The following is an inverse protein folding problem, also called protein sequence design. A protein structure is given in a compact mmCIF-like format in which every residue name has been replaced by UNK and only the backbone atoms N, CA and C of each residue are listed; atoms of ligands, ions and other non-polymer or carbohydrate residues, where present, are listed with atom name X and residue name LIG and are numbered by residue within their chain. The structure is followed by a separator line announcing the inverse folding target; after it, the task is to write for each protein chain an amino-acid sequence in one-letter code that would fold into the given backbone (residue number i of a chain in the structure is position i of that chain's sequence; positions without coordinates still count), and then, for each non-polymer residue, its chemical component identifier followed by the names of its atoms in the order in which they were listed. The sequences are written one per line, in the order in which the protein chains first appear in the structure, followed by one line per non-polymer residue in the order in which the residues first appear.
data_IF_376108626437
#
_entry.id   IF_376108626437
#
_cell.length_a   1.000
_cell.length_b   1.000
_cell.length_c   1.000
_cell.angle_alpha   90.00
_cell.angle_beta   90.00
_cell.angle_gamma   90.00
#
_symmetry.space_group_name_H-M   'P 1'
#
loop_
_entity.id
_entity.type
_entity.pdbx_description
1 polymer ?
#
# COMPACT_ATOMS: atom_id res chain seq x y z
N UNK A 1 -12.44 -9.49 8.50
CA UNK A 1 -12.43 -11.69 8.72
C UNK A 1 -11.75 -11.87 7.66
N UNK A 2 -10.24 -12.55 8.08
CA UNK A 2 -9.04 -12.89 7.12
C UNK A 2 -9.82 -13.96 6.06
N UNK A 3 -10.44 -15.10 6.84
CA UNK A 3 -10.61 -16.40 6.42
C UNK A 3 -11.81 -16.51 5.65
N UNK A 4 -12.32 -16.90 4.35
CA UNK A 4 -13.72 -17.08 3.46
C UNK A 4 -14.24 -18.12 3.99
N UNK A 5 -15.48 -18.48 4.31
CA UNK A 5 -16.25 -19.73 4.60
C UNK A 5 -16.26 -20.53 3.69
N UNK A 6 -15.92 -22.04 3.70
CA UNK A 6 -16.07 -22.69 2.84
C UNK A 6 -18.00 -22.58 2.38
N UNK A 7 -18.55 -22.65 1.41
CA UNK A 7 -19.77 -22.36 0.42
C UNK A 7 -20.04 -23.72 0.38
N UNK A 8 -19.32 -24.83 -0.06
CA UNK A 8 -19.62 -26.55 -0.13
C UNK A 8 -18.63 -27.24 0.35
N UNK A 9 -19.04 -29.08 0.75
CA UNK A 9 -18.59 -29.75 1.06
C UNK A 9 -18.01 -30.86 -0.02
N UNK A 10 -17.25 -31.42 -0.74
CA UNK A 10 -17.10 -32.53 -1.87
C UNK A 10 -16.95 -33.35 -1.06
N UNK A 11 -16.71 -34.00 0.15
CA UNK A 11 -16.55 -35.15 0.71
C UNK A 11 -17.56 -35.90 1.54
N UNK A 12 -18.33 -36.65 1.48
CA UNK A 12 -20.01 -36.76 2.63
C UNK A 12 -18.87 -36.99 3.72
N UNK A 13 -19.21 -36.66 5.32
CA UNK A 13 -18.59 -37.03 6.32
C UNK A 13 -17.33 -35.66 6.66
N UNK A 14 -17.36 -35.04 6.04
CA UNK A 14 -16.43 -34.16 6.24
C UNK A 14 -16.78 -32.24 5.57
N UNK A 15 -17.61 -32.36 6.65
CA UNK A 15 -19.04 -31.27 6.52
C UNK A 15 -18.56 -30.11 8.10
N UNK A 16 -18.14 -30.82 9.02
CA UNK A 16 -17.50 -30.46 9.73
C UNK A 16 -18.12 -29.60 10.74
N UNK A 17 -19.57 -29.39 10.08
CA UNK A 17 -20.73 -28.59 10.87
C UNK A 17 -20.82 -28.68 12.45
N UNK A 18 -20.51 -30.14 12.70
CA UNK A 18 -20.65 -30.45 14.42
C UNK A 18 -19.20 -29.81 14.91
N UNK A 19 -18.59 -29.25 14.80
CA UNK A 19 -17.43 -28.51 15.07
C UNK A 19 -17.25 -27.00 15.16
N UNK A 20 -17.39 -26.98 16.77
CA UNK A 20 -17.29 -25.10 17.13
C UNK A 20 -16.30 -25.03 18.02
N UNK A 21 -15.02 -24.45 17.36
CA UNK A 21 -14.06 -23.88 18.24
C UNK A 21 -14.26 -22.68 19.34
N UNK A 22 -15.07 -22.21 18.91
CA UNK A 22 -15.43 -20.59 19.84
C UNK A 22 -16.82 -20.07 19.71
N UNK A 23 -17.54 -19.76 20.14
CA UNK A 23 -18.67 -18.81 20.28
C UNK A 23 -18.78 -17.29 19.52
N UNK A 24 -19.10 -17.23 18.24
CA UNK A 24 -18.75 -16.19 17.95
C UNK A 24 -19.60 -14.43 19.03
N UNK A 25 -21.30 -15.01 19.68
CA UNK A 25 -21.34 -14.09 19.75
C UNK A 25 -20.58 -13.81 21.79
N UNK A 26 -19.85 -14.74 21.95
CA UNK A 26 -19.38 -14.52 23.17
C UNK A 26 -18.08 -13.92 22.87
N UNK A 27 -17.34 -14.27 21.69
CA UNK A 27 -16.15 -13.80 21.00
C UNK A 27 -16.16 -12.25 21.13
N UNK A 28 -17.45 -12.02 20.07
CA UNK A 28 -17.62 -10.38 20.60
C UNK A 28 -17.80 -9.55 21.70
N UNK A 29 -18.34 -10.34 22.90
CA UNK A 29 -19.14 -9.67 24.23
C UNK A 29 -17.34 -9.43 24.90
N UNK A 30 -16.22 -10.86 24.55
CA UNK A 30 -15.33 -10.77 25.38
C UNK A 30 -14.28 -9.38 24.60
N UNK A 31 -14.93 -9.65 23.69
CA UNK A 31 -13.93 -8.80 22.46
C UNK A 31 -14.09 -7.33 22.85
N UNK A 32 -15.07 -6.90 22.98
CA UNK A 32 -15.74 -5.35 23.64
C UNK A 32 -15.52 -5.10 25.20
N UNK A 33 -15.52 -6.21 26.16
CA UNK A 33 -14.71 -5.81 27.12
C UNK A 33 -13.37 -5.39 26.94
N UNK A 34 -12.81 -6.32 26.37
CA UNK A 34 -11.17 -6.26 26.21
C UNK A 34 -11.01 -4.53 25.41
N UNK A 35 -11.75 -4.29 24.68
CA UNK A 35 -12.06 -3.19 24.10
C UNK A 35 -12.10 -1.93 24.93
N UNK A 36 -13.14 -2.03 25.56
CA UNK A 36 -13.19 -1.02 26.61
C UNK A 36 -12.58 -0.83 27.83
N UNK A 37 -11.52 -1.93 28.14
CA UNK A 37 -10.85 -1.82 29.21
C UNK A 37 -9.29 -0.96 28.42
N UNK A 38 -9.29 -1.49 27.61
CA UNK A 38 -8.26 -0.75 26.59
C UNK A 38 -8.09 0.88 26.76
N UNK A 39 -9.58 1.13 26.13
CA UNK A 39 -10.02 2.29 26.27
C UNK A 39 -9.66 3.39 27.64
N UNK A 40 -10.30 2.46 28.63
CA UNK A 40 -10.17 3.21 29.83
C UNK A 40 -8.79 3.12 30.22
N UNK A 41 -7.88 2.54 30.01
CA UNK A 41 -6.45 1.88 30.55
C UNK A 41 -6.16 3.42 29.72
N UNK A 42 -6.18 4.26 28.46
CA UNK A 42 -5.21 4.64 27.55
C UNK A 42 -5.97 6.37 28.01
N UNK A 43 -7.03 6.16 28.55
CA UNK A 43 -8.03 7.87 29.01
C UNK A 43 -7.19 8.66 29.34
N UNK A 44 -6.23 8.80 30.42
CA UNK A 44 -4.83 9.83 30.64
C UNK A 44 -4.41 10.73 29.58
N UNK A 45 -4.28 9.70 28.78
CA UNK A 45 -3.52 10.34 27.56
C UNK A 45 -4.25 11.07 26.37
N UNK A 46 -5.48 10.50 26.09
CA UNK A 46 -6.45 11.16 25.21
C UNK A 46 -6.72 12.57 25.39
N UNK A 47 -6.63 13.00 26.21
CA UNK A 47 -6.99 14.36 26.43
C UNK A 47 -6.23 15.20 25.36
N UNK A 48 -4.98 14.76 24.77
CA UNK A 48 -4.21 15.04 23.29
C UNK A 48 -5.70 15.41 21.71
N UNK A 49 -6.64 14.55 22.24
CA UNK A 49 -7.75 14.46 21.12
C UNK A 49 -8.79 16.11 21.39
N UNK A 50 -8.62 16.53 22.71
CA UNK A 50 -9.55 17.82 22.95
C UNK A 50 -11.05 17.84 21.79
N UNK A 51 -11.93 16.51 22.42
CA UNK A 51 -12.44 16.23 21.29
C UNK A 51 -13.91 15.49 22.38
N UNK A 52 -15.02 15.11 21.79
CA UNK A 52 -15.81 14.11 22.27
C UNK A 52 -15.76 13.52 21.00
N UNK A 53 -15.73 12.20 21.07
CA UNK A 53 -15.88 11.40 20.26
C UNK A 53 -17.05 10.12 20.68
N UNK A 54 -17.81 9.92 19.53
CA UNK A 54 -19.19 8.60 19.32
C UNK A 54 -18.94 7.64 19.17
N UNK A 55 -18.47 6.58 19.86
CA UNK A 55 -18.19 5.19 19.35
C UNK A 55 -19.63 4.17 19.12
N UNK A 56 -19.45 3.43 18.58
CA UNK A 56 -20.01 1.54 18.69
C UNK A 56 -18.85 0.94 18.41
N UNK A 57 -19.19 -0.19 19.24
CA UNK A 57 -18.73 -1.63 19.02
C UNK A 57 -19.43 -2.25 18.18
N UNK A 58 -19.43 -2.60 16.63
CA UNK A 58 -20.24 -4.01 16.28
C UNK A 58 -19.01 -3.86 14.72
N UNK A 59 -19.53 -5.59 14.60
CA UNK A 59 -19.15 -6.25 13.12
C UNK A 59 -20.02 -6.46 12.50
N UNK A 60 -20.98 -5.83 12.28
CA UNK A 60 -22.49 -6.09 11.15
C UNK A 60 -23.16 -7.01 11.63
N UNK A 61 -22.82 -8.11 12.76
CA UNK A 61 -23.99 -9.14 13.28
C UNK A 61 -24.43 -8.87 14.68
N UNK A 62 -23.05 -8.27 15.47
CA UNK A 62 -23.27 -7.74 16.77
C UNK A 62 -23.10 -6.45 17.12
N UNK A 63 -24.02 -5.58 17.88
CA UNK A 63 -23.34 -4.65 17.92
C UNK A 63 -24.03 -4.08 19.90
N UNK A 64 -23.50 -3.21 20.27
CA UNK A 64 -23.49 -2.39 21.18
C UNK A 64 -24.27 -1.12 21.34
N UNK A 65 -25.20 -0.79 22.16
CA UNK A 65 -25.22 1.14 22.65
C UNK A 65 -24.06 1.96 22.43
N UNK A 66 -23.97 2.65 21.76
CA UNK A 66 -22.54 3.78 21.44
C UNK A 66 -22.75 4.27 22.63
N UNK A 67 -20.85 4.27 23.31
CA UNK A 67 -20.48 4.90 24.19
C UNK A 67 -19.23 6.07 23.62
N UNK A 68 -19.13 7.08 24.86
CA UNK A 68 -18.92 8.46 24.27
C UNK A 68 -17.31 8.61 24.71
N UNK A 69 -16.06 8.80 24.44
CA UNK A 69 -15.03 9.21 24.94
C UNK A 69 -14.90 10.75 24.80
N UNK A 70 -14.97 11.87 26.07
CA UNK A 70 -15.33 12.88 26.46
C UNK A 70 -13.63 13.36 26.46
N UNK A 71 -12.85 14.24 25.56
CA UNK A 71 -11.65 14.34 25.75
C UNK A 71 -11.39 16.02 25.58
N UNK A 72 -12.66 16.85 25.48
CA UNK A 72 -12.71 18.21 25.57
C UNK A 72 -12.35 19.23 27.03
N UNK A 73 -12.27 18.29 28.01
CA UNK A 73 -11.55 18.43 29.29
C UNK A 73 -9.95 18.04 29.43
N UNK A 74 -9.86 18.58 30.84
CA UNK A 74 -7.84 17.93 31.05
C UNK A 74 -8.07 16.38 31.74
N UNK A 75 -9.43 16.18 32.27
CA UNK A 75 -9.67 15.19 32.48
C UNK A 75 -10.61 14.43 31.50
N UNK A 76 -10.00 13.25 31.05
CA UNK A 76 -10.91 12.68 30.04
C UNK A 76 -11.67 11.69 30.55
N UNK A 77 -12.65 11.69 30.27
CA UNK A 77 -13.57 10.60 30.35
C UNK A 77 -14.56 9.52 29.16
N UNK A 78 -14.82 8.41 29.93
CA UNK A 78 -16.04 7.49 29.38
C UNK A 78 -17.15 7.42 29.94
N UNK A 79 -18.31 7.58 29.18
CA UNK A 79 -19.18 8.10 29.37
C UNK A 79 -20.54 7.00 28.71
N UNK A 80 -21.71 6.80 29.15
CA UNK A 80 -22.56 5.57 28.56
C UNK A 80 -23.57 6.93 27.43
N UNK A 81 -23.18 7.93 27.83
CA UNK A 81 -24.42 8.57 27.29
C UNK A 81 -23.73 10.44 27.24
N UNK A 82 -24.60 11.32 26.41
CA UNK A 82 -24.65 12.72 27.16
C UNK A 82 -25.81 13.08 26.12
N UNK A 83 -26.58 14.41 26.72
CA UNK A 83 -27.30 15.10 26.38
C UNK A 83 -28.09 15.51 24.63
N UNK A 84 -28.97 15.35 24.54
CA UNK A 84 -29.81 14.95 22.99
C UNK A 84 -28.92 16.07 22.41
N UNK A 85 -28.77 16.81 22.26
CA UNK A 85 -28.09 18.07 22.01
C UNK A 85 -26.94 18.27 21.59
N UNK A 86 -25.57 17.74 22.69
CA UNK A 86 -24.69 17.73 22.03
C UNK A 86 -23.61 17.12 20.83
N UNK A 87 -23.31 18.21 20.38
CA UNK A 87 -22.45 17.52 19.18
C UNK A 87 -21.37 16.78 19.63
N UNK A 88 -21.41 15.58 18.99
CA UNK A 88 -19.61 15.20 18.62
C UNK A 88 -18.84 15.10 17.64
N UNK A 89 -17.61 15.53 17.64
CA UNK A 89 -16.81 15.89 16.88
C UNK A 89 -16.50 14.19 16.05
N UNK A 90 -16.34 13.34 16.15
CA UNK A 90 -16.39 12.30 15.74
C UNK A 90 -16.98 11.05 15.62
N UNK A 91 -17.64 10.51 15.07
CA UNK A 91 -18.15 9.23 15.24
C UNK A 91 -18.21 8.10 14.01
N UNK A 92 -17.89 6.87 14.51
CA UNK A 92 -17.49 5.61 13.88
C UNK A 92 -18.29 4.66 14.45
N UNK A 93 -18.57 3.58 13.58
CA UNK A 93 -18.31 2.23 14.21
C UNK A 93 -17.29 1.16 13.93
N UNK A 94 -16.82 0.80 15.06
CA UNK A 94 -15.68 -0.47 14.93
C UNK A 94 -15.66 -1.38 15.36
N UNK A 95 -14.81 -2.53 14.89
CA UNK A 95 -14.83 -3.95 15.68
C UNK A 95 -14.07 -3.70 17.00
N UNK A 96 -14.85 -4.43 17.88
CA UNK A 96 -13.79 -4.02 19.23
C UNK A 96 -12.63 -4.68 18.83
N UNK A 97 -12.62 -6.38 18.13
CA UNK A 97 -10.92 -7.02 17.95
C UNK A 97 -9.90 -5.81 17.18
N UNK A 98 -10.67 -4.61 16.48
CA UNK A 98 -9.58 -3.87 15.92
C UNK A 98 -8.92 -3.03 16.91
N UNK A 99 -9.83 -2.46 18.07
CA UNK A 99 -9.16 -2.12 18.97
C UNK A 99 -7.90 -2.29 20.02
N UNK A 100 -8.48 -4.13 20.01
CA UNK A 100 -7.14 -4.92 20.47
C UNK A 100 -6.23 -5.14 20.02
N UNK A 101 -6.10 -5.13 18.12
CA UNK A 101 -5.50 -4.96 17.35
C UNK A 101 -4.20 -3.87 16.93
N UNK A 102 -5.07 -2.79 17.46
CA UNK A 102 -4.49 -1.58 17.27
C UNK A 102 -3.83 -1.18 18.47
N UNK A 103 -3.94 -1.67 19.96
CA UNK A 103 -3.36 -1.97 21.10
C UNK A 103 -2.24 -2.85 20.78
N UNK A 104 -2.48 -4.22 20.61
CA UNK A 104 -1.15 -4.86 20.05
C UNK A 104 -0.41 -4.42 18.98
N UNK A 105 -0.23 -3.13 18.27
CA UNK A 105 0.14 -3.21 17.11
C UNK A 105 0.08 -4.09 15.75
N UNK A 106 -0.83 -5.06 15.95
CA UNK A 106 -1.25 -5.92 15.17
C UNK A 106 -1.92 -5.24 13.39
N UNK A 107 -2.67 -4.86 13.74
CA UNK A 107 -2.87 -3.78 12.73
C UNK A 107 -2.91 -2.24 12.85
N UNK A 108 -3.01 -1.84 11.76
CA UNK A 108 -2.38 -0.06 11.56
C UNK A 108 -3.61 0.65 11.33
N UNK A 109 -4.25 1.69 12.31
CA UNK A 109 -5.17 2.39 12.40
C UNK A 109 -5.40 2.25 11.51
N UNK A 110 -5.43 3.34 10.57
CA UNK A 110 -5.18 3.95 9.13
C UNK A 110 -5.94 2.51 8.29
N UNK A 111 -5.77 1.34 8.26
CA UNK A 111 -5.67 0.51 7.62
C UNK A 111 -7.32 -0.65 8.30
N UNK A 112 -7.11 -0.19 9.23
CA UNK A 112 -8.55 -0.83 10.51
C UNK A 112 -9.52 0.12 10.20
N UNK A 113 -9.15 1.25 10.52
CA UNK A 113 -10.67 2.64 10.48
C UNK A 113 -11.31 2.67 8.91
N UNK A 114 -10.50 2.32 7.81
CA UNK A 114 -11.08 2.63 5.91
C UNK A 114 -11.29 1.07 5.57
N UNK A 115 -10.94 0.07 6.21
CA UNK A 115 -10.76 -0.99 4.69
C UNK A 115 -12.20 -2.02 5.15
N UNK A 116 -13.15 -1.59 6.14
CA UNK A 116 -14.63 -2.23 6.66
C UNK A 116 -15.65 -1.00 5.80
N UNK A 117 -15.19 0.36 5.81
CA UNK A 117 -16.32 1.12 5.48
C UNK A 117 -16.58 1.04 3.76
N UNK A 118 -15.66 -0.04 2.63
CA UNK A 118 -16.08 -0.13 1.30
C UNK A 118 -17.03 -0.93 1.35
N UNK A 119 -17.56 -2.00 2.66
CA UNK A 119 -18.42 -3.03 2.06
C UNK A 119 -19.21 -2.97 3.36
N UNK A 120 -19.51 -1.88 4.55
CA UNK A 120 -20.45 -1.85 5.28
C UNK A 120 -20.58 -0.26 5.56
N UNK A 121 -21.31 0.30 5.39
CA UNK A 121 -21.78 1.25 5.70
C UNK A 121 -21.66 2.27 7.00
N UNK A 122 -22.01 1.33 8.09
CA UNK A 122 -22.30 2.01 9.04
C UNK A 122 -20.66 2.61 10.20
N UNK A 123 -19.48 1.68 9.58
CA UNK A 123 -18.38 2.07 9.35
C UNK A 123 -17.61 2.76 9.01
N UNK A 124 -18.34 3.51 8.28
CA UNK A 124 -17.54 4.88 7.70
C UNK A 124 -17.68 5.74 8.55
N UNK A 125 -16.11 6.27 8.90
CA UNK A 125 -15.88 7.49 9.65
C UNK A 125 -16.62 8.78 9.26
N UNK A 126 -17.21 9.28 10.24
CA UNK A 126 -17.59 11.00 10.29
C UNK A 126 -17.25 11.60 11.10
N UNK A 127 -16.87 12.66 10.62
CA UNK A 127 -16.73 14.38 11.73
C UNK A 127 -14.72 14.80 11.50
N UNK A 128 -14.45 14.75 12.03
CA UNK A 128 -12.80 15.37 12.51
C UNK A 128 -11.88 13.84 12.46
N UNK A 129 -11.83 13.55 10.99
CA UNK A 129 -11.11 12.12 11.15
C UNK A 129 -9.73 11.97 11.10
N UNK A 130 -8.62 13.25 11.51
CA UNK A 130 -7.61 13.21 11.34
C UNK A 130 -7.76 12.96 13.36
N UNK A 131 -8.80 13.47 14.22
CA UNK A 131 -9.40 12.91 16.00
C UNK A 131 -9.14 12.03 16.19
N UNK A 132 -10.31 10.75 14.60
CA UNK A 132 -10.18 9.74 14.81
C UNK A 132 -8.70 8.87 14.72
N UNK A 133 -8.26 8.97 13.82
CA UNK A 133 -6.83 8.09 13.34
C UNK A 133 -5.95 8.40 14.67
N UNK A 134 -5.89 9.58 15.28
CA UNK A 134 -4.72 9.71 16.54
C UNK A 134 -5.70 9.27 17.54
N UNK A 135 -6.91 8.94 18.11
CA UNK A 135 -7.20 8.51 18.94
C UNK A 135 -6.99 6.74 18.59
N UNK A 136 -7.04 6.48 17.52
CA UNK A 136 -6.58 4.51 17.57
C UNK A 136 -5.16 4.74 17.86
N UNK A 137 -4.45 5.77 16.65
CA UNK A 137 -2.77 5.52 17.21
C UNK A 137 -2.55 5.62 18.62
N UNK A 138 -3.39 6.59 19.55
CA UNK A 138 -2.73 6.59 21.03
C UNK A 138 -3.39 5.42 21.93
N UNK A 139 -4.30 4.43 21.11
CA UNK A 139 -5.11 3.18 22.12
C UNK A 139 -3.07 1.97 21.81
N UNK A 140 -2.78 2.44 20.87
CA UNK A 140 -1.34 1.50 20.79
C UNK A 140 -0.27 1.53 22.09
N UNK A 141 -0.08 0.35 22.73
CA UNK A 141 1.41 0.08 23.38
C UNK A 141 2.25 1.56 23.36
N UNK A 142 3.02 1.76 21.97
CA UNK A 142 3.82 2.30 21.72
C UNK A 142 2.99 3.25 20.42
N UNK A 143 2.40 4.22 21.19
CA UNK A 143 1.87 5.31 19.93
C UNK A 143 3.03 5.47 18.85
N UNK A 144 2.63 5.33 17.80
CA UNK A 144 3.14 6.61 16.74
C UNK A 144 3.64 7.77 17.05
N UNK A 145 4.69 8.74 16.75
CA UNK A 145 5.11 9.61 16.80
C UNK A 145 3.91 10.43 15.34
N UNK A 146 3.76 11.43 15.62
CA UNK A 146 3.40 12.34 14.49
C UNK A 146 4.83 12.65 13.80
N UNK A 147 4.02 12.26 12.21
CA UNK A 147 5.33 13.00 11.05
C UNK A 147 5.56 14.54 11.32
N UNK A 148 7.16 14.92 11.35
CA UNK A 148 7.50 16.31 11.50
C UNK A 148 7.17 16.64 9.68
N UNK A 149 7.02 18.20 9.52
CA UNK A 149 7.29 18.47 8.60
C UNK A 149 8.51 18.65 7.67
N UNK A 150 8.48 17.74 6.69
CA UNK A 150 9.82 17.88 5.46
C UNK A 150 10.65 19.03 5.21
N UNK A 151 9.41 20.15 5.31
CA UNK A 151 10.04 21.61 4.86
C UNK A 151 11.07 22.01 6.34
N UNK A 152 11.01 21.85 7.55
CA UNK A 152 11.65 21.81 8.58
C UNK A 152 13.12 21.56 8.49
N UNK A 153 13.27 20.53 7.56
CA UNK A 153 14.53 19.62 6.83
C UNK A 153 15.48 20.77 5.99
N UNK A 154 16.68 20.96 6.73
CA UNK A 154 17.48 21.59 5.36
C UNK A 154 17.37 21.13 3.82
N UNK A 155 17.11 21.64 2.94
CA UNK A 155 17.13 21.42 1.36
C UNK A 155 18.65 20.81 1.33
N UNK A 156 19.35 21.33 1.14
CA UNK A 156 20.67 21.40 1.13
C UNK A 156 21.29 19.85 1.37
N UNK A 157 20.66 19.20 2.06
CA UNK A 157 21.22 17.92 2.78
C UNK A 157 19.86 16.28 2.14
N UNK A 158 18.99 16.98 1.67
CA UNK A 158 17.78 16.56 0.92
C UNK A 158 18.32 15.89 -0.55
N UNK A 159 18.03 14.52 -0.85
CA UNK A 159 18.65 13.97 -2.05
C UNK A 159 18.64 14.58 -3.62
N UNK A 160 19.04 15.12 -4.23
CA UNK A 160 19.00 15.49 -5.47
C UNK A 160 19.06 14.62 -6.34
N UNK A 161 19.18 14.98 -7.40
CA UNK A 161 19.43 13.81 -8.87
C UNK A 161 20.69 13.96 -9.09
N UNK A 162 21.23 12.75 -8.80
CA UNK A 162 22.51 12.25 -9.10
C UNK A 162 23.00 10.75 -10.02
N UNK A 163 24.07 10.64 -10.51
CA UNK A 163 24.60 9.93 -11.07
C UNK A 163 25.32 8.67 -10.53
N UNK A 164 25.64 9.38 -9.29
CA UNK A 164 26.85 8.27 -7.82
C UNK A 164 25.51 7.32 -7.42
N UNK A 165 25.87 6.15 -7.66
CA UNK A 165 24.59 4.68 -7.07
C UNK A 165 25.23 4.86 -5.69
N UNK A 166 26.49 5.24 -5.45
CA UNK A 166 26.64 4.74 -3.93
C UNK A 166 26.34 6.24 -3.16
N UNK A 167 25.73 7.27 -3.64
CA UNK A 167 25.26 8.71 -2.99
C UNK A 167 23.62 7.82 -3.04
N UNK A 168 23.01 7.70 -4.10
CA UNK A 168 21.31 7.02 -4.30
C UNK A 168 21.10 6.05 -2.83
N UNK A 169 22.36 4.90 -2.57
CA UNK A 169 22.57 3.85 -1.60
C UNK A 169 21.99 4.82 -0.40
N UNK A 170 22.94 5.99 -0.30
CA UNK A 170 23.07 6.33 1.23
C UNK A 170 21.75 7.36 1.31
N UNK A 171 21.30 7.97 0.29
CA UNK A 171 19.92 8.78 0.44
C UNK A 171 18.57 7.73 0.69
N UNK A 172 18.82 6.23 0.30
CA UNK A 172 17.74 5.31 0.74
C UNK A 172 17.68 4.90 2.12
N UNK A 173 19.01 4.78 2.57
CA UNK A 173 19.44 5.13 3.94
C UNK A 173 18.82 5.38 4.76
N UNK A 174 19.31 7.01 4.41
CA UNK A 174 19.21 8.25 5.37
C UNK A 174 17.34 8.82 4.99
N UNK A 175 17.30 8.97 3.82
CA UNK A 175 15.64 9.26 4.18
C UNK A 175 14.89 9.00 3.31
N UNK A 176 15.34 7.68 2.71
CA UNK A 176 14.25 6.45 2.51
C UNK A 176 13.83 6.85 0.78
N UNK A 177 14.37 7.96 -0.10
CA UNK A 177 14.26 7.75 -1.60
C UNK A 177 15.86 8.24 -1.97
N UNK A 178 15.54 8.69 -3.43
CA UNK A 178 17.00 9.05 -4.28
C UNK A 178 16.48 8.99 -5.76
N UNK A 179 17.19 9.59 -5.96
CA UNK A 179 17.41 10.37 -7.58
C UNK A 179 18.15 9.94 -8.47
N UNK A 180 17.91 9.02 -9.02
CA UNK A 180 19.13 8.66 -10.14
C UNK A 180 18.60 9.61 -11.19
N UNK A 181 19.86 10.35 -11.50
CA UNK A 181 19.67 11.29 -12.38
C UNK A 181 20.15 10.30 -14.35
N UNK A 182 19.66 10.66 -15.14
CA UNK A 182 20.08 10.49 -16.23
C UNK A 182 19.55 8.50 -16.26
N UNK A 183 18.86 8.31 -15.62
CA UNK A 183 18.44 6.91 -15.78
C UNK A 183 18.17 6.35 -16.90
N UNK A 184 16.98 7.18 -17.51
CA UNK A 184 16.83 6.96 -18.97
C UNK A 184 17.58 7.92 -19.73
N UNK A 185 17.98 8.04 -20.45
CA UNK A 185 19.05 8.95 -21.79
C UNK A 185 17.75 9.22 -22.47
N UNK A 186 17.40 10.80 -23.36
CA UNK A 186 16.38 11.35 -23.78
C UNK A 186 15.98 10.29 -24.86
N UNK A 187 16.69 9.36 -25.53
CA UNK A 187 16.03 8.69 -26.71
C UNK A 187 14.87 7.67 -26.15
N UNK A 188 15.55 7.09 -25.00
CA UNK A 188 14.83 5.73 -24.08
C UNK A 188 13.49 6.57 -23.49
N UNK A 189 13.90 7.51 -23.37
CA UNK A 189 12.53 8.56 -22.48
C UNK A 189 11.60 8.68 -23.90
N UNK A 190 12.10 8.67 -24.87
CA UNK A 190 11.28 8.97 -26.48
C UNK A 190 9.92 7.78 -26.57
N UNK A 191 11.39 6.23 -26.40
CA UNK A 191 10.40 5.03 -26.83
C UNK A 191 9.53 4.95 -25.69
N UNK A 192 9.57 4.83 -24.41
CA UNK A 192 9.23 4.30 -23.13
C UNK A 192 7.56 5.81 -23.21
N UNK A 193 7.86 6.75 -23.21
CA UNK A 193 6.89 7.37 -23.54
C UNK A 193 6.06 7.33 -24.49
N UNK A 194 6.55 7.06 -25.64
CA UNK A 194 5.34 7.25 -27.05
C UNK A 194 4.49 5.62 -26.58
N UNK A 195 5.26 4.77 -26.17
CA UNK A 195 4.71 3.41 -25.96
C UNK A 195 3.58 3.59 -24.94
N UNK A 196 3.88 3.91 -24.10
CA UNK A 196 3.08 4.54 -22.83
C UNK A 196 1.97 4.92 -23.14
N UNK A 197 1.97 6.25 -24.21
CA UNK A 197 0.95 7.37 -24.46
C UNK A 197 -0.21 6.46 -25.42
N UNK A 198 0.55 5.60 -26.16
CA UNK A 198 -0.22 5.12 -27.03
C UNK A 198 -0.92 3.81 -26.77
N UNK A 199 -0.25 3.29 -25.62
CA UNK A 199 -1.15 1.94 -25.03
C UNK A 199 -2.29 2.82 -24.21
N UNK A 200 -2.07 3.67 -23.51
CA UNK A 200 -3.03 3.92 -23.08
C UNK A 200 -3.81 4.66 -23.77
N UNK A 201 -3.62 5.66 -24.96
CA UNK A 201 -5.13 5.89 -25.84
C UNK A 201 -5.68 4.33 -26.47
N UNK A 202 -5.10 3.32 -26.96
CA UNK A 202 -5.50 1.98 -27.28
C UNK A 202 -6.25 1.42 -26.44
N UNK A 203 -6.31 1.76 -24.85
CA UNK A 203 -7.10 1.13 -24.12
C UNK A 203 -8.54 2.03 -23.98
N UNK A 204 -8.10 3.60 -23.77
CA UNK A 204 -9.53 4.69 -24.13
C UNK A 204 -10.33 3.93 -25.34
N UNK A 205 -9.23 4.11 -26.68
CA UNK A 205 -10.64 3.54 -28.00
C UNK A 205 -10.87 2.42 -27.35
N UNK A 206 -10.14 1.23 -27.18
CA UNK A 206 -10.97 -0.06 -26.87
C UNK A 206 -11.88 -0.67 -25.77
N UNK A 207 -12.45 1.31 -24.73
CA UNK A 207 -13.01 1.06 -23.45
C UNK A 207 -12.66 0.02 -22.74
N UNK A 208 -11.21 -0.32 -21.97
CA UNK A 208 -10.96 -1.04 -21.61
C UNK A 208 -9.76 -0.57 -20.36
N UNK A 209 -9.84 1.14 -20.61
CA UNK A 209 -8.93 2.12 -19.99
C UNK A 209 -9.78 1.90 -18.20
N UNK A 210 -8.46 1.84 -16.96
CA UNK A 210 -8.84 2.41 -16.08
C UNK A 210 -8.34 4.19 -15.37
N UNK A 211 -9.32 4.30 -14.86
CA UNK A 211 -9.20 5.79 -14.42
C UNK A 211 -9.56 6.04 -13.01
N UNK A 212 -8.35 6.81 -12.23
CA UNK A 212 -8.40 7.53 -10.95
C UNK A 212 -8.01 8.45 -10.83
N UNK A 213 -7.64 9.28 -9.33
CA UNK A 213 -7.33 10.75 -8.97
C UNK A 213 -8.12 11.27 -8.73
N UNK A 214 -9.24 11.14 -8.64
CA UNK A 214 -10.71 11.65 -7.93
C UNK A 214 -12.21 11.61 -8.15
N UNK A 215 -13.11 12.14 -7.87
CA UNK A 215 -14.89 11.65 -8.68
C UNK A 215 -14.41 12.19 -10.00
N UNK A 216 -13.76 12.93 -10.79
CA UNK A 216 -13.91 13.01 -12.36
C UNK A 216 -13.02 11.72 -13.28
N UNK A 217 -11.97 10.68 -12.09
CA UNK A 217 -10.93 10.25 -12.37
C UNK A 217 -10.24 10.73 -14.05
N UNK A 218 -9.68 11.37 -13.65
CA UNK A 218 -8.70 12.47 -14.53
C UNK A 218 -7.60 11.63 -15.13
N UNK A 219 -6.77 10.70 -14.44
CA UNK A 219 -5.43 10.08 -14.41
C UNK A 219 -6.32 8.66 -14.89
N UNK A 220 -5.05 8.05 -15.50
CA UNK A 220 -5.02 7.12 -16.17
C UNK A 220 -3.56 6.21 -15.69
N UNK A 221 -4.70 4.88 -15.13
CA UNK A 221 -3.47 3.64 -14.90
C UNK A 221 -3.42 2.76 -16.00
N UNK A 222 -2.34 2.28 -16.71
CA UNK A 222 -1.90 1.00 -17.45
C UNK A 222 -1.45 -0.24 -16.38
N UNK A 223 -2.52 -1.05 -16.17
CA UNK A 223 -1.94 -2.27 -15.41
C UNK A 223 -0.70 -2.71 -15.94
N UNK A 224 0.02 -3.78 -15.93
CA UNK A 224 0.06 -4.98 -16.42
C UNK A 224 0.91 -5.15 -17.59
N UNK A 225 2.43 -3.79 -18.23
CA UNK A 225 2.75 -3.40 -18.50
C UNK A 225 3.63 -4.40 -19.75
N UNK A 226 4.33 -5.98 -18.23
CA UNK A 226 4.87 -6.96 -19.28
C UNK A 226 3.87 -7.51 -20.54
N UNK A 227 2.88 -7.53 -21.13
CA UNK A 227 1.67 -7.98 -21.73
C UNK A 227 1.95 -6.64 -22.98
N UNK A 228 2.49 -5.64 -22.84
CA UNK A 228 1.66 -4.35 -23.44
C UNK A 228 2.79 -3.83 -24.33
N UNK A 229 4.47 -4.54 -24.81
CA UNK A 229 5.26 -3.84 -25.97
C UNK A 229 6.51 -4.33 -25.40
N UNK A 230 7.54 -4.67 -25.87
CA UNK A 230 8.73 -5.29 -25.86
C UNK A 230 9.92 -4.14 -24.86
N UNK A 231 9.64 -3.04 -25.53
CA UNK A 231 10.44 -2.40 -24.60
C UNK A 231 9.98 -1.75 -22.94
N UNK A 232 9.02 -2.54 -22.35
CA UNK A 232 8.82 -3.18 -21.17
C UNK A 232 9.33 -3.65 -20.98
N UNK A 233 9.53 -5.35 -21.48
CA UNK A 233 10.48 -5.85 -20.93
C UNK A 233 12.00 -6.30 -21.41
N UNK A 234 12.61 -4.96 -22.09
CA UNK A 234 13.94 -4.82 -22.68
C UNK A 234 13.93 -3.49 -21.02
N UNK A 235 13.12 -3.06 -20.69
CA UNK A 235 13.61 -1.96 -18.96
C UNK A 235 13.89 -2.80 -17.86
N UNK A 236 13.24 -4.10 -18.02
CA UNK A 236 13.82 -4.87 -16.73
C UNK A 236 15.53 -5.24 -16.75
N UNK A 237 16.06 -5.00 -18.03
CA UNK A 237 17.51 -5.47 -18.31
C UNK A 237 18.07 -4.15 -18.02
N UNK A 238 17.46 -3.09 -17.17
CA UNK A 238 18.39 -2.22 -16.98
C UNK A 238 19.39 -1.89 -15.47
N UNK A 239 20.26 -1.66 -15.79
CA UNK A 239 21.56 -2.14 -14.70
C UNK A 239 21.18 -1.35 -13.20
N UNK A 240 20.28 -0.40 -13.29
CA UNK A 240 19.98 0.06 -12.33
C UNK A 240 19.09 -0.99 -10.80
N UNK A 241 18.68 -1.95 -11.57
CA UNK A 241 18.09 -3.10 -11.02
C UNK A 241 18.98 -3.89 -10.19
N UNK A 242 19.90 -3.96 -11.35
CA UNK A 242 21.32 -4.99 -10.77
C UNK A 242 21.80 -4.45 -9.50
N UNK A 243 22.03 -2.83 -9.50
CA UNK A 243 22.62 -2.22 -8.48
C UNK A 243 22.03 -2.01 -6.98
N UNK A 244 20.96 -1.73 -7.60
CA UNK A 244 19.79 -1.21 -6.46
C UNK A 244 19.31 -2.66 -6.14
N UNK A 245 18.12 -3.10 -6.19
CA UNK A 245 17.58 -4.44 -6.01
C UNK A 245 17.76 -5.44 -4.75
N UNK A 246 19.03 -6.39 -5.39
CA UNK A 246 19.90 -7.36 -4.76
C UNK A 246 20.59 -6.67 -3.51
N UNK A 247 20.72 -5.53 -3.49
CA UNK A 247 21.48 -4.88 -2.06
C UNK A 247 20.32 -4.48 -1.18
N UNK A 248 19.07 -3.81 -1.73
CA UNK A 248 18.38 -3.12 -1.12
C UNK A 248 16.99 -4.38 -0.53
N UNK A 249 16.92 -5.26 -1.07
CA UNK A 249 16.06 -6.32 -0.84
C UNK A 249 16.43 -8.00 -1.04
N UNK A 250 17.73 -8.27 -0.97
CA UNK A 250 18.56 -9.37 -0.71
C UNK A 250 18.41 -10.16 -2.30
N UNK A 251 18.56 -11.47 -2.29
CA UNK A 251 18.38 -12.25 -3.52
C UNK A 251 17.35 -12.55 -3.75
N UNK A 252 17.15 -12.55 -5.02
CA UNK A 252 15.59 -13.41 -6.09
C UNK A 252 14.03 -12.42 -5.17
N UNK A 253 14.77 -11.54 -4.96
CA UNK A 253 13.53 -10.37 -5.12
C UNK A 253 12.91 -10.11 -6.31
N UNK A 254 11.59 -10.05 -6.31
CA UNK A 254 10.64 -10.23 -7.99
C UNK A 254 9.61 -9.02 -7.93
N UNK A 255 9.10 -8.73 -8.92
CA UNK A 255 8.09 -7.85 -8.92
C UNK A 255 6.88 -7.67 -8.71
N UNK A 256 6.46 -7.21 -7.99
CA UNK A 256 5.01 -6.74 -7.45
C UNK A 256 4.13 -6.49 -8.55
N UNK A 257 4.41 -5.39 -8.94
CA UNK A 257 3.63 -5.37 -10.40
C UNK A 257 4.39 -3.99 -11.32
N UNK A 258 4.27 -4.12 -12.45
CA UNK A 258 5.02 -2.99 -13.53
C UNK A 258 3.59 -2.49 -14.79
N UNK A 259 3.63 -1.42 -13.57
CA UNK A 259 2.74 -0.21 -14.27
C UNK A 259 3.21 0.98 -14.88
N UNK A 260 2.00 1.37 -15.64
CA UNK A 260 2.24 3.13 -15.84
C UNK A 260 0.82 3.72 -15.05
N UNK A 261 1.40 4.92 -14.84
CA UNK A 261 0.39 6.23 -14.03
C UNK A 261 0.44 7.11 -14.93
N UNK A 262 -0.67 7.91 -15.25
CA UNK A 262 -0.52 8.96 -16.20
C UNK A 262 -1.30 10.31 -15.20
N UNK A 263 -0.61 10.99 -14.44
CA UNK A 263 -1.12 11.96 -13.65
C UNK A 263 -1.87 13.10 -14.54
N UNK A 264 -2.98 13.35 -14.96
CA UNK A 264 -3.14 14.76 -15.64
C UNK A 264 -3.80 16.02 -14.49
N UNK A 265 -3.87 17.23 -15.44
CA UNK A 265 -4.46 18.55 -14.91
C UNK A 265 -5.93 18.22 -14.03
N UNK A 266 -5.89 18.32 -12.67
CA UNK A 266 -7.23 18.80 -11.83
C UNK A 266 -7.18 17.28 -11.09
N UNK A 267 -6.03 16.80 -11.10
CA UNK A 267 -6.33 15.35 -9.89
C UNK A 267 -6.19 15.87 -8.77
N UNK A 268 -6.96 14.71 -7.80
CA UNK A 268 -6.31 15.51 -6.47
C UNK A 268 -5.45 14.02 -5.52
N UNK A 269 -4.57 14.60 -4.94
CA UNK A 269 -3.66 13.53 -3.81
C UNK A 269 -4.09 12.19 -3.36
N UNK A 270 -3.53 11.50 -4.19
CA UNK A 270 -3.81 10.25 -3.44
C UNK A 270 -3.73 10.01 -1.79
N UNK A 271 -4.51 9.25 -0.69
CA UNK A 271 -4.13 9.27 0.11
C UNK A 271 -2.72 9.06 0.71
N UNK A 272 -2.28 9.33 1.63
CA UNK A 272 -0.86 9.43 2.32
C UNK A 272 -1.07 7.92 2.41
N UNK A 273 -0.25 7.09 2.32
CA UNK A 273 0.18 5.97 2.31
C UNK A 273 1.61 5.44 2.61
N UNK A 274 2.14 4.33 2.80
CA UNK A 274 2.90 3.33 2.87
C UNK A 274 2.58 2.28 1.80
N UNK A 275 3.57 1.65 0.62
CA UNK A 275 3.27 0.29 0.40
C UNK A 275 3.28 -0.73 0.77
N UNK A 276 3.72 -0.79 1.85
CA UNK A 276 3.27 -2.14 3.18
C UNK A 276 2.33 -2.06 3.90
N UNK A 277 1.62 -0.82 3.94
CA UNK A 277 0.30 -0.79 4.92
C UNK A 277 -0.34 -2.00 5.11
N UNK A 278 -0.78 -2.43 4.01
CA UNK A 278 -1.61 -3.55 4.19
C UNK A 278 -0.64 -4.91 4.10
N UNK A 279 0.52 -5.32 4.93
CA UNK A 279 0.83 -6.21 5.50
C UNK A 279 0.67 -6.37 6.83
N UNK A 280 -0.04 -7.03 6.62
CA UNK A 280 -0.45 -7.14 8.41
C UNK A 280 0.08 -8.51 9.41
N UNK A 281 0.90 -8.34 10.26
CA UNK A 281 0.89 -6.97 11.79
C UNK A 281 2.11 -5.94 10.76
N UNK A 282 1.86 -4.72 10.58
CA UNK A 282 2.82 -3.98 10.28
C UNK A 282 4.04 -3.65 10.05
N UNK A 283 5.05 -4.04 9.31
CA UNK A 283 6.41 -4.31 9.14
C UNK A 283 7.30 -3.18 9.36
N UNK A 284 7.51 -2.76 10.34
CA UNK A 284 8.34 -0.96 10.38
C UNK A 284 9.90 -1.19 10.30
N UNK A 285 10.36 -2.47 10.76
CA UNK A 285 11.77 -2.88 10.91
C UNK A 285 12.16 -3.48 9.48
N UNK A 286 10.98 -3.91 8.21
CA UNK A 286 11.81 -4.46 7.24
C UNK A 286 11.64 -3.90 6.45
N UNK A 287 11.80 -3.39 5.33
CA UNK A 287 11.46 -2.86 3.83
C UNK A 287 10.74 -4.30 3.31
N UNK A 288 10.11 -4.32 2.93
CA UNK A 288 9.40 -5.94 2.15
C UNK A 288 9.14 -5.30 0.30
N UNK A 289 9.08 -4.04 -0.08
CA UNK A 289 9.63 -3.94 -0.84
C UNK A 289 10.46 -2.75 -1.26
N UNK A 290 10.72 -2.26 -3.23
CA UNK A 290 11.22 -0.84 -3.18
C UNK A 290 10.28 -0.70 -4.47
N UNK A 291 10.43 0.38 -4.91
CA UNK A 291 9.80 1.06 -5.95
C UNK A 291 11.37 1.68 -6.60
N UNK A 292 11.20 1.46 -8.07
CA UNK A 292 11.78 2.18 -9.18
C UNK A 292 10.82 3.13 -10.23
N UNK A 293 10.79 4.31 -10.05
CA UNK A 293 9.70 4.61 -11.07
C UNK A 293 10.81 6.11 -11.76
N UNK A 294 10.80 5.51 -13.34
CA UNK A 294 11.24 6.60 -14.28
C UNK A 294 10.26 7.32 -14.58
N UNK A 295 10.91 8.79 -14.98
CA UNK A 295 10.01 9.98 -15.24
C UNK A 295 10.19 10.05 -16.32
N UNK A 296 8.71 10.14 -17.46
CA UNK A 296 8.96 10.36 -18.78
C UNK A 296 8.96 11.69 -19.62
N UNK A 297 8.83 12.63 -18.06
CA UNK A 297 8.47 14.17 -18.38
C UNK A 297 9.49 14.85 -17.44
N UNK A 298 9.68 15.90 -17.65
CA UNK A 298 10.25 16.97 -16.71
C UNK A 298 9.34 16.78 -15.40
N UNK A 299 9.45 16.32 -14.07
CA UNK A 299 8.40 15.97 -12.82
C UNK A 299 8.67 17.35 -11.92
N UNK A 300 7.81 17.88 -11.93
CA UNK A 300 8.07 19.26 -10.81
C UNK A 300 6.32 18.68 -10.01
N UNK A 301 6.64 20.04 -8.94
CA UNK A 301 5.55 20.46 -7.87
C UNK A 301 4.21 20.75 -8.81
N UNK A 302 4.60 21.46 -9.65
CA UNK A 302 3.12 21.53 -10.10
C UNK A 302 2.69 20.45 -11.21
N UNK A 303 3.37 19.90 -11.48
CA UNK A 303 2.62 18.67 -12.59
C UNK A 303 2.57 17.41 -11.70
N UNK A 304 2.70 17.50 -10.59
CA UNK A 304 2.06 16.31 -9.53
C UNK A 304 3.28 15.92 -9.56
N UNK A 305 4.53 15.83 -8.72
CA UNK A 305 5.27 14.51 -8.78
C UNK A 305 5.27 13.91 -7.49
N UNK A 306 5.75 13.01 -7.55
CA UNK A 306 5.47 11.84 -6.22
C UNK A 306 5.84 12.51 -4.85
N UNK A 307 5.05 13.09 -3.95
CA UNK A 307 5.46 13.60 -2.72
C UNK A 307 5.65 12.93 -1.61
N UNK A 308 7.04 13.19 -0.73
CA UNK A 308 7.23 11.89 0.11
C UNK A 308 7.50 12.80 1.67
N UNK A 309 7.57 12.14 2.57
CA UNK A 309 8.65 12.51 3.85
C UNK A 309 9.49 11.91 4.02
N UNK A 310 10.63 12.98 3.59
CA UNK A 310 11.88 12.02 3.98
C UNK A 310 12.29 11.80 5.65
N UNK A 311 12.88 10.56 5.40
CA UNK A 311 13.41 10.02 6.92
C UNK A 311 11.78 8.84 7.61
N UNK A 312 10.82 9.23 6.94
CA UNK A 312 9.44 8.72 7.55
C UNK A 312 9.50 6.90 7.33
N UNK A 313 10.73 6.73 6.50
CA UNK A 313 10.64 5.07 6.74
C UNK A 313 11.34 4.73 8.18
N UNK A 314 11.89 5.38 8.74
CA UNK A 314 12.72 4.90 10.26
C UNK A 314 11.75 4.90 11.20
N UNK A 315 11.51 4.10 12.39
CA UNK A 315 10.59 4.60 13.33
C UNK A 315 9.44 4.25 12.93
N UNK A 316 8.75 4.63 14.57
CA UNK A 316 7.24 4.40 14.74
C UNK A 316 6.19 5.44 14.28
N UNK A 317 6.34 5.89 13.27
CA UNK A 317 6.30 7.54 12.70
C UNK A 317 5.10 7.53 11.76
N UNK A 318 3.44 8.34 11.75
CA UNK A 318 2.64 8.19 11.03
C UNK A 318 2.10 9.70 10.88
N UNK A 319 1.35 9.84 10.10
CA UNK A 319 0.78 11.05 9.69
C UNK A 319 -0.90 11.26 10.35
N UNK A 320 -1.15 12.41 10.95
CA UNK A 320 -2.06 12.70 11.82
C UNK A 320 -3.55 12.72 10.64
N UNK A 321 -3.34 13.46 9.28
CA UNK A 321 -3.86 13.79 8.19
C UNK A 321 -3.47 12.75 7.18
N UNK A 322 -3.95 11.62 6.56
CA UNK A 322 -3.89 10.99 5.24
C UNK A 322 -4.36 11.70 3.84
N UNK A 323 -5.21 12.63 3.70
CA UNK A 323 -5.86 13.48 2.86
C UNK A 323 -4.97 15.01 2.61
N UNK A 324 -3.94 14.95 3.02
CA UNK A 324 -3.27 15.86 2.91
C UNK A 324 -1.69 16.22 2.12
N UNK A 325 -1.00 16.50 1.86
CA UNK A 325 -0.03 16.78 1.07
C UNK A 325 1.24 17.51 2.02
N UNK A 326 0.13 18.62 2.96
CA UNK A 326 1.10 19.52 3.55
C UNK A 326 1.79 18.58 4.63
N UNK A 327 3.44 19.17 4.70
CA UNK A 327 4.58 18.82 5.80
C UNK A 327 5.17 17.67 4.36
N UNK A 328 4.78 17.10 2.85
CA UNK A 328 5.72 16.75 2.49
C UNK A 328 6.33 17.44 1.45
N UNK A 329 7.30 17.15 0.59
CA UNK A 329 8.23 17.54 -0.22
C UNK A 329 8.27 17.24 -1.70
N UNK A 330 8.38 17.40 -2.70
CA UNK A 330 7.93 16.46 -4.51
C UNK A 330 9.61 16.34 -5.02
N UNK A 331 9.63 14.87 -4.83
CA UNK A 331 10.74 14.13 -5.52
C UNK A 331 10.70 14.74 -7.16
N UNK A 332 11.04 15.67 -7.25
CA UNK A 332 11.35 16.37 -8.43
C UNK A 332 12.85 16.07 -9.62
N UNK A 333 12.36 16.34 -10.70
CA UNK A 333 13.68 15.75 -11.37
C UNK A 333 12.81 15.74 -13.03
N UNK A 334 14.33 16.35 -13.92
CA UNK A 334 14.20 16.49 -15.50
C UNK A 334 13.70 14.82 -15.61
N UNK A 335 13.10 14.55 -17.02
CA UNK A 335 12.78 13.74 -17.95
C UNK A 335 14.10 12.57 -18.10
N UNK A 336 13.51 11.48 -17.66
CA UNK A 336 14.68 10.28 -17.26
C UNK A 336 15.19 10.12 -16.25
N UNK A 337 14.81 10.72 -14.78
CA UNK A 337 14.91 10.42 -13.65
C UNK A 337 14.46 9.33 -13.23
N UNK A 338 14.98 8.35 -12.92
CA UNK A 338 14.30 7.41 -11.42
C UNK A 338 14.35 7.73 -10.20
N UNK A 339 12.77 7.78 -9.73
CA UNK A 339 12.79 7.93 -8.36
C UNK A 339 12.98 6.39 -7.94
N UNK A 340 13.95 6.48 -6.82
CA UNK A 340 13.76 5.28 -5.76
C UNK A 340 13.34 5.37 -4.65
N UNK A 341 12.38 4.30 -4.23
CA UNK A 341 12.19 4.61 -2.54
C UNK A 341 11.33 3.61 -2.09
N UNK A 342 12.08 3.16 -0.56
CA UNK A 342 11.34 2.39 0.26
C UNK A 342 9.71 2.08 0.34
N UNK A 343 9.54 0.89 0.62
CA UNK A 343 8.02 0.72 0.70
C UNK A 343 7.61 1.05 2.05
N UNK A 344 8.18 1.87 2.93
CA UNK A 344 8.04 1.84 4.14
C UNK A 344 7.97 3.34 4.18
N UNK A 345 8.57 4.66 3.07
CA UNK A 345 8.54 5.81 3.30
C UNK A 345 6.93 6.18 3.14
N UNK A 346 6.29 7.42 3.81
CA UNK A 346 5.34 7.43 3.23
C UNK A 346 5.15 8.68 2.36
N UNK A 347 4.55 8.48 1.21
CA UNK A 347 4.64 8.87 0.16
C UNK A 347 2.54 8.89 -0.39
N UNK A 348 2.66 9.60 -1.26
CA UNK A 348 1.79 10.40 -2.27
C UNK A 348 1.94 10.53 -3.50
N UNK A 349 1.00 10.60 -5.02
CA UNK A 349 1.11 11.39 -5.75
C UNK A 349 0.78 12.66 -5.64
N UNK A 350 0.88 13.39 -5.96
CA UNK A 350 1.15 14.72 -6.45
C UNK A 350 0.07 15.39 -6.63
N UNK A 351 -0.81 16.55 -6.34
CA UNK A 351 -1.73 17.07 -7.48
C UNK A 351 -1.05 18.05 -8.30
N UNK A 352 -1.77 17.43 -9.71
CA UNK A 352 -1.34 18.13 -11.16
C UNK A 352 -2.50 19.24 -11.17
N UNK A 353 -1.59 20.52 -10.17
CA UNK A 353 -1.88 21.60 -10.67
C UNK A 353 -1.73 22.62 -12.40
N UNK A 354 -1.13 21.88 -13.10
CA UNK A 354 -0.80 22.74 -14.31
C UNK A 354 -2.33 22.55 -15.17
N UNK A 355 -2.45 23.89 -15.93
CA UNK A 355 -3.43 24.20 -17.01
C UNK A 355 -3.55 23.01 -17.48
N UNK A 356 -5.00 23.04 -18.01
CA UNK A 356 -5.98 22.03 -18.93
C UNK A 356 -5.05 22.06 -20.42
N UNK A 357 -5.05 21.34 -20.58
CA UNK A 357 -3.80 20.96 -21.87
C UNK A 357 -2.41 20.90 -21.82
N UNK A 358 -1.91 21.39 -20.45
CA UNK A 358 -0.28 21.16 -20.15
C UNK A 358 -0.14 19.67 -19.49
N UNK A 359 1.48 19.71 -19.60
CA UNK A 359 1.85 18.22 -19.55
C UNK A 359 1.27 16.81 -18.89
N UNK A 360 0.75 16.02 -19.60
CA UNK A 360 0.23 14.90 -18.83
C UNK A 360 1.15 14.46 -18.20
N UNK A 361 1.54 13.81 -17.05
CA UNK A 361 2.52 13.40 -16.36
C UNK A 361 2.56 11.73 -16.34
N UNK A 362 3.13 10.91 -17.63
CA UNK A 362 3.72 9.77 -17.37
C UNK A 362 4.68 9.17 -16.69
N UNK A 363 4.58 8.40 -15.54
CA UNK A 363 5.60 7.54 -15.00
C UNK A 363 5.55 6.32 -14.98
N UNK A 364 6.45 5.09 -15.51
CA UNK A 364 6.65 3.89 -15.25
C UNK A 364 6.74 3.66 -13.83
N UNK A 365 6.08 2.94 -13.03
CA UNK A 365 6.34 2.27 -11.88
C UNK A 365 6.54 1.10 -11.72
N UNK A 366 8.20 0.76 -11.65
CA UNK A 366 8.69 -0.93 -11.58
C UNK A 366 8.75 -1.06 -9.63
N UNK A 367 7.66 -1.94 -9.20
CA UNK A 367 7.24 -2.56 -7.59
C UNK A 367 8.05 -3.84 -7.45
N UNK A 368 9.48 -3.74 -6.96
CA UNK A 368 9.70 -4.86 -6.44
C UNK A 368 9.57 -5.22 -5.13
N UNK A 369 9.70 -6.76 -4.62
CA UNK A 369 9.22 -7.29 -3.17
C UNK A 369 10.00 -7.68 -2.64
N UNK A 370 10.60 -8.48 -1.78
CA UNK A 370 10.99 -9.66 -0.84
C UNK A 370 10.58 -11.22 -1.50
N UNK A 371 11.51 -11.95 -2.01
CA UNK A 371 10.95 -13.19 -2.37
C UNK A 371 9.96 -14.11 -1.68
N UNK A 372 9.51 -13.56 -0.37
CA UNK A 372 8.62 -14.67 0.68
C UNK A 372 7.40 -13.80 0.43
N UNK A 373 7.25 -12.41 0.04
CA UNK A 373 6.40 -11.23 -0.20
C UNK A 373 5.38 -12.07 -1.59
N UNK A 374 4.34 -12.12 -1.67
CA UNK A 374 3.24 -12.31 -2.19
C UNK A 374 3.05 -10.99 -3.24
N UNK A 375 3.32 -11.16 -4.34
CA UNK A 375 3.32 -10.15 -5.53
C UNK A 375 2.08 -9.64 -5.68
N UNK A 376 1.73 -8.18 -5.50
CA UNK A 376 0.36 -7.36 -6.07
C UNK A 376 -0.68 -8.05 -7.11
N UNK A 377 -0.17 -8.13 -8.53
CA UNK A 377 -0.39 -9.21 -9.50
C UNK A 377 -0.21 -10.07 -9.64
N UNK A 378 -1.06 -10.67 -9.62
CA UNK A 378 -1.14 -12.59 -9.84
C UNK A 378 -0.40 -12.96 -11.25
N UNK A 379 0.52 -12.80 -11.54
CA UNK A 379 1.62 -12.78 -12.83
C UNK A 379 1.45 -14.07 -13.48
N UNK A 380 0.95 -15.17 -12.87
CA UNK A 380 0.70 -16.74 -13.07
C UNK A 380 -0.63 -16.40 -13.77
N UNK A 381 -1.77 -15.94 -13.35
CA UNK A 381 -3.15 -15.47 -14.25
C UNK A 381 -2.83 -14.27 -15.49
N UNK A 382 -1.85 -13.57 -14.82
CA UNK A 382 -2.64 -12.14 -15.95
C UNK A 382 -1.18 -11.91 -16.66
N UNK A 383 -0.05 -12.93 -17.00
CA UNK A 383 0.77 -12.64 -18.10
C UNK A 383 0.23 -13.81 -18.91
N UNK A 384 -0.09 -13.08 -20.61
CA UNK A 384 -0.25 -14.02 -21.42
C UNK A 384 1.60 -15.19 -22.06
N UNK A 385 0.68 -16.29 -22.49
CA UNK A 385 1.35 -17.51 -23.03
C UNK A 385 2.16 -16.98 -24.07
N UNK A 386 2.06 -16.08 -24.80
CA UNK A 386 3.21 -15.82 -26.22
C UNK A 386 4.26 -14.82 -25.40
N UNK A 387 3.52 -14.15 -24.56
CA UNK A 387 4.76 -13.12 -23.63
C UNK A 387 5.65 -14.36 -23.10
N UNK A 388 5.19 -14.60 -22.08
CA UNK A 388 5.89 -15.85 -21.45
C UNK A 388 6.93 -16.64 -22.11
N UNK A 389 6.43 -16.89 -23.50
CA UNK A 389 7.10 -18.15 -23.86
C UNK A 389 8.26 -17.40 -24.77
N UNK A 390 8.74 -16.37 -24.91
CA UNK A 390 9.66 -14.82 -25.69
C UNK A 390 10.96 -14.56 -24.09
N UNK A 391 10.22 -15.16 -22.85
CA UNK A 391 10.66 -14.50 -21.87
C UNK A 391 12.15 -15.16 -21.74
N UNK A 392 13.10 -14.21 -21.76
CA UNK A 392 14.53 -14.90 -21.22
C UNK A 392 14.85 -14.85 -19.64
N UNK A 393 15.49 -15.77 -19.24
CA UNK A 393 15.40 -16.81 -17.80
C UNK A 393 15.41 -15.21 -16.58
N UNK A 394 16.17 -14.61 -17.10
CA UNK A 394 15.89 -13.10 -16.18
C UNK A 394 14.23 -12.06 -16.17
N UNK A 395 13.96 -12.18 -16.71
CA UNK A 395 12.54 -11.59 -16.58
C UNK A 395 11.33 -13.08 -16.37
N UNK A 396 12.12 -14.17 -16.72
CA UNK A 396 10.90 -15.38 -15.80
C UNK A 396 11.08 -14.85 -14.45
N UNK A 397 12.41 -15.07 -14.22
CA UNK A 397 12.70 -14.76 -12.57
C UNK A 397 12.05 -13.54 -11.48
N UNK A 398 11.85 -12.62 -12.20
CA UNK A 398 11.52 -11.32 -12.15
C UNK A 398 9.96 -11.57 -11.76
N UNK A 399 9.22 -12.85 -12.56
CA UNK A 399 7.59 -12.58 -12.74
C UNK A 399 7.41 -13.99 -11.69
N UNK A 400 8.43 -14.34 -10.83
CA UNK A 400 7.70 -15.58 -9.71
C UNK A 400 8.72 -17.04 -10.42
N UNK A 401 9.10 -17.05 -11.66
CA UNK A 401 8.87 -18.59 -12.42
C UNK A 401 10.02 -19.24 -11.63
N UNK A 402 11.22 -18.30 -10.91
CA UNK A 402 12.43 -18.56 -10.37
C UNK A 402 11.93 -19.56 -9.16
N UNK A 403 12.29 -21.10 -9.12
CA UNK A 403 12.59 -21.94 -8.23
C UNK A 403 13.51 -21.30 -6.71
N UNK A 404 13.10 -20.97 -6.03
CA UNK A 404 13.86 -20.51 -4.46
C UNK A 404 14.12 -21.36 -3.21
N UNK A 405 14.82 -21.87 -2.40
CA UNK A 405 14.81 -22.38 -1.43
C UNK A 405 13.64 -22.20 -0.61
N UNK A 406 12.99 -23.76 -0.81
CA UNK A 406 11.22 -23.48 -0.19
C UNK A 406 10.48 -22.94 -0.26
N UNK A 407 10.34 -22.46 -1.49
CA UNK A 407 9.13 -21.57 -2.46
C UNK A 407 9.44 -21.51 -3.64
N UNK A 408 7.91 -21.59 -4.54
CA UNK A 408 8.14 -21.30 -6.26
C UNK A 408 7.79 -22.92 -6.68
N UNK A 409 7.83 -23.69 -6.05
CA UNK A 409 8.19 -25.50 -6.67
C UNK A 409 6.74 -25.60 -7.02
N UNK A 410 6.53 -25.73 -8.47
CA UNK A 410 5.33 -27.15 -8.76
C UNK A 410 5.47 -28.10 -8.46
N UNK A 411 4.39 -28.35 -7.58
CA UNK A 411 4.27 -30.25 -7.10
C UNK A 411 5.72 -30.60 -6.44
N UNK A 412 5.77 -29.91 -5.84
CA UNK A 412 7.21 -30.13 -4.76
C UNK A 412 8.44 -30.78 -5.55
N UNK A 413 8.60 -30.26 -6.88
CA UNK A 413 9.76 -30.62 -7.32
C UNK A 413 10.86 -29.35 -6.91
N UNK A 414 11.46 -29.68 -6.08
CA UNK A 414 12.51 -28.50 -5.60
C UNK A 414 13.80 -28.30 -6.18
N UNK A 415 14.09 -28.98 -8.04
CA UNK A 415 15.05 -28.91 -8.70
C UNK A 415 15.32 -27.23 -8.72
N UNK A 416 16.68 -26.50 -8.97
CA UNK A 416 16.51 -25.49 -9.62
C UNK A 416 16.43 -25.29 -10.39
N UNK A 417 15.66 -23.93 -10.63
CA UNK A 417 15.60 -23.84 -12.39
C UNK A 417 14.12 -22.54 -12.54
N UNK A 418 13.83 -22.20 -13.29
CA UNK A 418 12.78 -22.10 -13.56
C UNK A 418 11.07 -22.80 -13.27
N UNK A 419 10.15 -22.85 -13.14
CA UNK A 419 8.95 -23.48 -13.48
C UNK A 419 8.86 -23.42 -15.10
N UNK A 420 7.85 -24.30 -14.88
CA UNK A 420 6.84 -24.02 -16.13
C UNK A 420 5.33 -23.94 -15.60
N UNK A 421 4.39 -23.60 -16.44
CA UNK A 421 3.27 -23.79 -16.54
C UNK A 421 2.57 -25.67 -16.28
N UNK A 422 2.14 -25.83 -15.63
CA UNK A 422 1.70 -27.38 -15.92
C UNK A 422 0.10 -27.36 -16.07
N UNK A 423 -0.05 -27.27 -17.57
CA UNK A 423 -1.72 -28.13 -17.98
C UNK A 423 -2.23 -29.05 -17.28
N UNK A 424 -1.62 -30.17 -16.99
CA UNK A 424 -2.19 -31.76 -16.46
C UNK A 424 -1.27 -31.87 -14.95
N UNK A 425 -1.76 -30.75 -14.01
CA UNK A 425 -1.23 -31.02 -12.65
C UNK A 425 -1.69 -32.67 -12.13
N UNK A 426 -0.87 -33.46 -11.43
CA UNK A 426 -1.12 -34.72 -11.34
C UNK A 426 -1.98 -34.86 -10.15
N UNK A 427 -3.29 -34.39 -10.03
CA UNK A 427 -4.68 -34.48 -9.87
C UNK A 427 -4.82 -36.38 -9.87
N UNK A 428 -5.92 -36.54 -9.56
CA UNK A 428 -6.30 -38.27 -8.76
C UNK A 428 -5.47 -39.09 -9.16
N UNK A 429 -4.44 -39.92 -8.40
CA UNK A 429 -3.86 -40.99 -8.74
C UNK A 429 -4.66 -41.91 -6.91
N UNK A 430 -5.71 -42.69 -7.44
CA UNK A 430 -5.91 -43.76 -6.46
C UNK A 430 -6.21 -45.20 -7.46
N UNK A 431 -5.23 -46.08 -6.66
CA UNK A 431 -5.01 -47.54 -7.38
C UNK A 431 -6.32 -48.20 -6.69
N UNK A 432 -7.02 -49.79 -7.47
CA UNK A 432 -8.22 -50.73 -7.00
C UNK A 432 -7.77 -51.29 -5.64
N UNK A 433 -8.85 -50.69 -5.01
CA UNK A 433 -9.45 -52.34 -4.17
C UNK A 433 -10.96 -52.21 -5.74
#
# INVERSE_FOLDING_TARGET
MSIVTPSKTFTPGLEFQNRQYFDPEKKFHDEVAAALGIVRDRLPILGELRALLKLTFGDATYSIPPIFVDARSHQTQLLDSVGANVKVDVEVTIKPEYVVRFHEGTLDPRMGLFMDARVYEPSVPKGDIPKLIRFADLLNKSPPSLLGNAQDLDPSVLPQPTEDIEQIKNDLIEYGYGLVKNALLPKEVEIIKNAVLQQAAGERQAGVATFDGGSKGPNQRVWNLINKGDEFIDLLNHPLIDAIVPWFLGDHAHISTLSANIARPGNVPMQLHTDQSSKTPPQRDLALGLNISFYLVNTTDINGATRVYPGSHKGNVAPSDIWTVEGSIPAEGPAGTAVVFDNRLWHTTGPNRASEGEVERPVILLHFVRSFVRAGENHYLSLRKDVEAKLPDRQKAFFGFRKIPGMGSVEGNTTPGNVTRTDDAIGPLRTSG
#
